data_IF_624271626999
#
_entry.id   IF_624271626999
#
_cell.length_a   1.000
_cell.length_b   1.000
_cell.length_c   1.000
_cell.angle_alpha   90.00
_cell.angle_beta   90.00
_cell.angle_gamma   90.00
#
_symmetry.space_group_name_H-M   'P 1'
#
loop_
_entity.id
_entity.type
_entity.pdbx_description
1 polymer ?
#
# COMPACT_ATOMS: atom_id res chain seq x y z
N UNK A 1 -16.10 5.73 10.18
CA UNK A 1 -14.90 4.34 10.87
C UNK A 1 -13.61 4.85 10.50
N UNK A 2 -12.94 5.11 11.14
CA UNK A 2 -11.53 5.36 11.27
C UNK A 2 -10.24 4.50 10.73
N UNK A 3 -9.18 4.83 10.79
CA UNK A 3 -8.48 3.78 11.00
C UNK A 3 -8.27 3.09 12.04
N UNK A 4 -8.34 1.61 11.80
CA UNK A 4 -8.92 0.53 12.65
C UNK A 4 -8.01 0.21 13.93
N UNK A 5 -6.05 0.07 13.13
CA UNK A 5 -5.21 -0.34 14.56
C UNK A 5 -3.97 0.40 13.97
N UNK A 6 -2.89 -0.34 14.96
CA UNK A 6 -1.46 0.79 14.88
C UNK A 6 -0.95 0.21 13.56
N UNK A 7 -1.49 -0.74 12.91
CA UNK A 7 -0.18 -1.53 11.54
C UNK A 7 -1.14 -0.21 10.54
N UNK A 8 -2.25 -0.21 10.43
CA UNK A 8 -2.44 0.62 9.36
C UNK A 8 -2.25 2.33 9.59
N UNK A 9 -1.54 2.38 11.24
CA UNK A 9 -1.11 3.57 11.19
C UNK A 9 0.76 3.43 11.00
N UNK A 10 1.17 2.84 11.04
CA UNK A 10 2.39 2.14 10.63
C UNK A 10 2.43 2.12 8.87
N UNK A 11 1.43 2.06 8.77
CA UNK A 11 1.47 2.26 6.76
C UNK A 11 0.75 3.97 6.05
N UNK A 12 0.68 4.32 7.46
CA UNK A 12 -0.21 5.57 6.71
C UNK A 12 1.76 6.39 7.01
N UNK A 13 2.26 6.65 7.89
CA UNK A 13 3.45 6.64 8.22
C UNK A 13 4.22 6.44 7.13
N UNK A 14 3.75 5.26 7.20
CA UNK A 14 5.64 5.00 5.45
C UNK A 14 4.67 5.64 4.80
N UNK A 15 3.62 6.16 4.01
CA UNK A 15 3.47 6.58 3.22
C UNK A 15 4.04 8.60 3.16
N UNK A 16 3.50 9.28 4.42
CA UNK A 16 3.94 10.18 5.09
C UNK A 16 5.68 10.33 4.78
N UNK A 17 6.28 9.43 4.67
CA UNK A 17 7.89 9.23 5.15
C UNK A 17 8.03 9.24 3.46
N UNK A 18 7.35 8.23 2.74
CA UNK A 18 7.45 8.89 1.18
C UNK A 18 7.50 9.77 0.27
N UNK A 19 6.22 10.77 0.99
CA UNK A 19 5.55 11.96 0.32
C UNK A 19 6.70 12.92 0.82
N UNK A 20 7.58 13.21 1.39
CA UNK A 20 8.91 13.96 2.52
C UNK A 20 10.08 13.64 1.29
N UNK A 21 9.94 12.13 0.56
CA UNK A 21 11.33 12.30 0.44
C UNK A 21 11.40 11.86 -0.73
N UNK A 22 10.63 11.49 -1.75
CA UNK A 22 10.16 11.46 -3.18
C UNK A 22 10.53 12.30 -3.77
N UNK A 23 11.55 11.97 -4.75
CA UNK A 23 11.75 12.98 -6.18
C UNK A 23 10.08 13.69 -6.75
N UNK A 24 10.47 14.79 -7.28
CA UNK A 24 8.98 15.59 -7.58
C UNK A 24 8.42 14.03 -9.01
N UNK A 25 7.03 14.84 -9.19
CA UNK A 25 6.65 13.59 -9.97
C UNK A 25 7.12 13.39 -10.78
N UNK A 26 7.22 12.47 -11.60
CA UNK A 26 7.79 11.77 -12.96
C UNK A 26 9.14 11.92 -12.61
N UNK A 27 10.37 12.28 -11.29
CA UNK A 27 11.58 12.50 -11.67
C UNK A 27 11.94 10.98 -10.80
N UNK A 28 13.74 11.04 -11.05
CA UNK A 28 14.37 9.85 -10.93
C UNK A 28 14.88 10.18 -9.04
N UNK A 29 14.88 9.78 -8.24
CA UNK A 29 15.02 9.52 -7.01
C UNK A 29 15.45 8.26 -6.20
N UNK A 30 16.01 8.77 -4.92
CA UNK A 30 16.09 7.72 -4.23
C UNK A 30 14.90 6.94 -3.05
N UNK A 31 14.27 6.16 -2.60
CA UNK A 31 13.67 5.60 -2.14
C UNK A 31 14.20 4.61 -1.06
N UNK A 32 13.96 4.34 0.11
CA UNK A 32 14.65 4.05 1.11
C UNK A 32 15.52 3.24 0.74
N UNK A 33 16.58 4.00 -0.43
CA UNK A 33 17.87 3.65 -0.50
C UNK A 33 18.23 2.85 -1.88
N UNK A 34 17.03 3.30 -2.39
CA UNK A 34 16.88 2.41 -3.75
C UNK A 34 16.43 3.26 -4.92
N UNK A 35 16.95 3.67 -6.32
CA UNK A 35 16.62 4.21 -7.17
C UNK A 35 15.15 4.09 -7.79
N UNK A 36 14.30 5.17 -7.77
CA UNK A 36 13.11 5.21 -8.01
C UNK A 36 12.56 6.27 -8.70
N UNK A 37 11.40 6.03 -9.86
CA UNK A 37 10.73 7.11 -10.08
C UNK A 37 9.60 7.24 -9.37
N UNK A 38 9.15 8.57 -9.37
CA UNK A 38 8.01 9.05 -8.55
C UNK A 38 6.67 8.72 -9.53
N UNK A 39 6.14 7.82 -9.59
CA UNK A 39 5.13 7.76 -10.49
C UNK A 39 3.78 7.03 -9.62
N UNK A 40 2.63 6.74 -10.38
CA UNK A 40 1.77 6.32 -9.52
C UNK A 40 2.26 4.79 -9.48
N UNK A 41 2.36 4.13 -10.54
CA UNK A 41 3.09 2.55 -9.93
C UNK A 41 3.79 2.43 -9.31
N UNK A 42 4.83 3.47 -8.82
CA UNK A 42 5.73 3.37 -7.92
C UNK A 42 5.15 3.28 -6.79
N UNK A 43 4.06 4.37 -6.63
CA UNK A 43 3.65 4.52 -5.00
C UNK A 43 2.57 3.62 -4.56
N UNK A 44 1.64 2.47 -5.62
CA UNK A 44 0.98 1.75 -5.14
C UNK A 44 1.59 0.26 -5.11
N UNK A 45 2.74 0.04 -5.81
CA UNK A 45 3.38 -0.94 -5.46
C UNK A 45 4.66 -0.91 -4.14
N UNK A 46 4.59 0.35 -4.04
CA UNK A 46 5.51 0.80 -2.07
C UNK A 46 4.43 0.07 -1.68
N UNK A 47 3.08 0.35 -1.59
CA UNK A 47 2.54 0.72 -0.77
C UNK A 47 1.93 -0.98 -0.25
N UNK A 48 1.45 -1.54 -0.92
CA UNK A 48 1.26 -2.75 -1.18
C UNK A 48 2.29 -3.58 -0.65
N UNK A 49 3.48 -3.54 -1.17
CA UNK A 49 4.91 -4.30 -0.85
C UNK A 49 4.84 -4.31 1.09
N UNK A 50 4.16 -2.99 1.54
CA UNK A 50 4.59 -3.15 2.55
C UNK A 50 3.21 -3.48 3.55
N UNK A 51 2.07 -3.22 2.93
CA UNK A 51 0.98 -4.43 3.30
C UNK A 51 1.46 -5.77 3.40
N UNK A 52 1.87 -6.49 1.90
CA UNK A 52 2.34 -7.69 2.07
C UNK A 52 3.55 -8.22 2.60
N UNK A 53 4.38 -7.55 3.60
CA UNK A 53 5.46 -7.97 4.17
C UNK A 53 5.13 -8.88 5.27
N UNK A 54 5.71 -10.37 5.33
CA UNK A 54 4.79 -11.20 5.83
C UNK A 54 3.95 -12.07 5.48
N UNK A 55 2.95 -11.95 4.55
CA UNK A 55 2.04 -12.82 4.11
C UNK A 55 1.98 -12.34 2.36
N UNK A 56 3.00 -12.27 1.68
CA UNK A 56 2.54 -11.60 0.22
C UNK A 56 2.03 -12.24 -0.54
N UNK A 57 1.99 -13.73 -0.46
CA UNK A 57 1.12 -14.80 -1.47
C UNK A 57 -0.06 -14.58 -1.04
N UNK A 58 -0.57 -14.39 0.57
CA UNK A 58 -2.52 -14.24 0.75
C UNK A 58 -2.56 -12.72 -0.03
N UNK A 59 -1.98 -11.90 0.52
CA UNK A 59 -2.08 -10.61 0.39
C UNK A 59 -2.25 -10.29 -1.31
N UNK A 60 -1.45 -10.76 -2.03
CA UNK A 60 -1.20 -10.52 -3.35
C UNK A 60 -1.94 -11.36 -4.26
N UNK A 61 -2.60 -12.96 -3.76
CA UNK A 61 -3.90 -13.90 -4.22
C UNK A 61 -4.86 -13.12 -4.30
N UNK A 62 -5.10 -12.41 -3.11
CA UNK A 62 -6.15 -11.20 -2.67
C UNK A 62 -6.55 -10.51 -3.69
N UNK A 63 -5.67 -9.47 -3.95
CA UNK A 63 -5.37 -8.61 -5.31
C UNK A 63 -5.39 -9.24 -6.24
N UNK A 64 -5.04 -10.55 -6.42
CA UNK A 64 -5.13 -11.43 -7.92
C UNK A 64 -6.85 -11.82 -8.57
N UNK A 65 -7.41 -11.75 -7.33
CA UNK A 65 -8.62 -12.50 -7.28
C UNK A 65 -9.52 -10.98 -8.08
N UNK A 66 -9.01 -9.68 -7.04
CA UNK A 66 -10.45 -8.33 -7.49
C UNK A 66 -9.77 -7.84 -8.66
N UNK A 67 -8.83 -7.92 -8.80
CA UNK A 67 -8.08 -7.46 -10.59
C UNK A 67 -8.48 -8.12 -11.49
N UNK A 68 -8.88 -8.97 -11.41
CA UNK A 68 -9.28 -10.18 -12.84
C UNK A 68 -10.20 -9.51 -13.91
N UNK A 69 -9.50 -9.21 -15.24
CA UNK A 69 -9.65 -9.37 -16.49
C UNK A 69 -10.29 -9.97 -17.26
N UNK A 70 -11.56 -9.09 -18.40
CA UNK A 70 -12.26 -9.91 -18.94
C UNK A 70 -11.28 -10.97 -19.83
N UNK A 71 -10.05 -10.95 -20.09
CA UNK A 71 -9.65 -11.46 -21.10
C UNK A 71 -9.12 -12.92 -19.98
N UNK A 72 -9.07 -12.99 -18.59
CA UNK A 72 -9.21 -13.88 -17.49
C UNK A 72 -7.86 -13.43 -17.18
N UNK A 73 -6.93 -13.05 -17.41
CA UNK A 73 -5.58 -12.49 -16.74
C UNK A 73 -6.18 -11.46 -15.85
N UNK A 74 -4.95 -11.11 -15.20
CA UNK A 74 -5.16 -10.20 -13.77
C UNK A 74 -4.25 -9.44 -13.40
N UNK A 75 -4.38 -7.95 -13.11
CA UNK A 75 -2.80 -6.76 -13.11
C UNK A 75 -2.09 -7.21 -12.03
N UNK A 76 -2.53 -8.16 -11.05
CA UNK A 76 -1.97 -8.35 -10.37
C UNK A 76 -1.37 -10.39 -10.20
N UNK A 77 -0.17 -11.00 -10.55
CA UNK A 77 0.23 -11.67 -11.34
C UNK A 77 1.65 -12.74 -11.40
N UNK A 78 1.16 -13.82 -10.98
CA UNK A 78 2.95 -14.57 -10.99
C UNK A 78 3.25 -14.99 -12.52
N UNK A 79 2.05 -14.88 -13.08
CA UNK A 79 2.17 -15.53 -15.00
C UNK A 79 2.59 -13.54 -15.46
N UNK A 80 3.13 -13.28 -15.85
CA UNK A 80 3.84 -11.73 -16.16
C UNK A 80 3.81 -12.00 -17.31
N UNK A 81 4.07 -12.86 -18.62
CA UNK A 81 4.65 -13.09 -19.64
C UNK A 81 3.23 -12.30 -20.75
N UNK A 82 2.09 -12.11 -19.94
CA UNK A 82 0.93 -11.57 -21.14
C UNK A 82 1.10 -9.66 -20.79
N UNK A 83 2.04 -9.42 -19.44
CA UNK A 83 2.06 -7.79 -18.96
C UNK A 83 2.82 -7.10 -19.89
N UNK A 84 1.92 -6.32 -20.13
CA UNK A 84 2.75 -4.90 -21.32
C UNK A 84 3.96 -4.13 -21.00
N UNK A 85 3.87 -3.71 -19.40
CA UNK A 85 4.87 -3.52 -18.14
C UNK A 85 5.15 -3.97 -17.46
N UNK A 86 5.53 -5.14 -17.04
CA UNK A 86 5.27 -6.05 -15.79
C UNK A 86 6.01 -5.02 -14.66
N UNK A 87 5.90 -4.37 -13.69
CA UNK A 87 6.04 -4.03 -12.32
C UNK A 87 6.52 -5.24 -11.12
N UNK A 88 8.20 -5.44 -10.90
CA UNK A 88 8.13 -6.39 -9.89
C UNK A 88 7.72 -5.93 -8.74
N UNK A 89 7.02 -6.79 -8.21
CA UNK A 89 6.37 -6.51 -6.71
C UNK A 89 7.27 -7.49 -5.93
N UNK A 90 7.25 -8.24 -4.60
CA UNK A 90 7.94 -9.48 -3.75
C UNK A 90 7.13 -10.39 -4.18
N UNK A 91 8.30 -11.25 -3.76
CA UNK A 91 7.76 -12.91 -3.87
C UNK A 91 7.64 -13.08 -5.42
N UNK A 92 8.02 -12.87 -6.60
CA UNK A 92 7.82 -13.16 -8.18
C UNK A 92 6.55 -12.61 -8.52
N UNK A 93 5.89 -11.81 -7.73
CA UNK A 93 4.33 -11.28 -8.00
C UNK A 93 4.89 -10.04 -9.03
N UNK A 94 4.31 -9.58 -10.13
CA UNK A 94 4.15 -8.69 -10.85
C UNK A 94 2.70 -8.34 -10.66
N UNK A 95 2.77 -6.72 -11.02
CA UNK A 95 1.68 -6.07 -11.76
C UNK A 95 1.79 -5.51 -12.66
N UNK A 96 1.05 -5.42 -13.74
CA UNK A 96 0.80 -4.75 -14.79
C UNK A 96 0.96 -3.10 -14.95
N UNK A 97 1.80 -2.66 -15.20
CA UNK A 97 1.81 -1.09 -15.28
C UNK A 97 1.63 0.09 -15.93
N UNK A 98 1.04 -0.80 -17.70
CA UNK A 98 -0.03 0.14 -17.92
C UNK A 98 -1.40 0.02 -17.35
N UNK A 99 -1.54 0.51 -16.25
CA UNK A 99 -2.80 0.57 -15.61
C UNK A 99 -2.94 2.20 -15.94
N UNK A 100 -5.20 2.41 -15.96
CA UNK A 100 -5.19 3.68 -15.72
C UNK A 100 -5.58 4.20 -14.19
N UNK A 101 -5.91 5.33 -13.60
CA UNK A 101 -5.74 5.23 -12.21
C UNK A 101 -7.32 5.02 -11.47
N UNK A 102 -8.29 4.79 -12.77
CA UNK A 102 -9.41 3.89 -12.78
C UNK A 102 -9.50 2.89 -11.88
N UNK A 103 -8.08 1.52 -12.70
CA UNK A 103 -7.86 0.37 -12.90
C UNK A 103 -7.15 0.55 -11.36
N UNK A 104 -6.25 0.97 -11.24
CA UNK A 104 -5.23 1.19 -9.61
C UNK A 104 -6.41 1.85 -8.48
N UNK A 105 -7.23 2.10 -8.78
CA UNK A 105 -8.53 2.26 -7.61
C UNK A 105 -9.30 0.77 -7.35
N UNK A 106 -9.47 0.35 -8.23
CA UNK A 106 -10.29 -0.80 -8.65
C UNK A 106 -9.54 -1.86 -7.29
N UNK A 107 -8.33 -1.98 -7.86
CA UNK A 107 -7.14 -2.68 -7.68
C UNK A 107 -6.65 -2.69 -5.99
N UNK A 108 -7.18 -1.21 -5.81
CA UNK A 108 -6.97 -0.85 -3.93
C UNK A 108 -8.45 -1.07 -3.21
N UNK A 109 -9.22 -0.81 -3.67
CA UNK A 109 -10.41 -1.81 -3.04
C UNK A 109 -10.58 -2.98 -3.25
N UNK A 110 -9.64 -3.27 -3.45
CA UNK A 110 -9.68 -5.43 -3.14
C UNK A 110 -8.84 -5.37 -2.05
N UNK A 111 -8.00 -4.25 -1.41
CA UNK A 111 -7.35 -4.31 -0.09
C UNK A 111 -8.21 -4.48 1.08
N UNK A 112 -9.57 -4.50 1.09
CA UNK A 112 -10.47 -4.38 2.16
C UNK A 112 -10.57 -6.17 2.23
N UNK A 113 -10.92 -7.15 1.39
CA UNK A 113 -10.33 -8.14 1.54
C UNK A 113 -9.54 -8.88 2.38
N UNK A 114 -8.61 -7.97 2.49
CA UNK A 114 -7.20 -8.29 3.55
C UNK A 114 -7.29 -8.14 4.88
N UNK A 115 -8.18 -7.26 5.04
CA UNK A 115 -9.00 -6.36 6.38
C UNK A 115 -8.64 -5.02 6.54
N UNK A 116 -7.87 -4.53 5.32
CA UNK A 116 -7.68 -3.07 5.16
C UNK A 116 -9.31 -2.21 5.50
N UNK A 117 -8.95 -1.32 6.75
CA UNK A 117 -9.91 -0.22 6.62
C UNK A 117 -10.24 0.79 5.72
N UNK A 118 -11.23 1.06 5.74
CA UNK A 118 -12.52 1.70 4.44
C UNK A 118 -11.05 3.31 4.26
N UNK A 119 -10.75 3.54 5.69
CA UNK A 119 -10.28 4.60 5.97
C UNK A 119 -8.61 5.18 5.25
N UNK A 120 -8.02 3.50 5.76
CA UNK A 120 -6.52 3.31 5.03
C UNK A 120 -6.66 3.34 3.77
N UNK A 121 -7.97 2.65 2.71
CA UNK A 121 -8.43 2.53 1.63
C UNK A 121 -8.16 3.61 0.80
N UNK A 122 -9.23 4.87 1.30
CA UNK A 122 -8.69 6.33 1.42
C UNK A 122 -7.59 6.90 0.77
N UNK A 123 -6.96 6.60 2.29
CA UNK A 123 -6.00 6.95 2.39
C UNK A 123 -4.39 6.66 1.28
N UNK A 124 -4.72 5.43 0.63
CA UNK A 124 -3.72 4.99 -0.11
C UNK A 124 -4.15 5.29 -1.54
N UNK A 125 -5.84 5.65 -1.75
CA UNK A 125 -5.93 6.24 -3.18
C UNK A 125 -5.70 7.48 -3.31
N UNK A 126 -5.90 8.24 -2.13
CA UNK A 126 -5.10 9.51 -2.87
C UNK A 126 -3.50 9.68 -2.58
N UNK A 127 -2.99 8.70 -1.52
CA UNK A 127 -1.52 8.93 -1.81
C UNK A 127 -1.18 8.37 -3.34
N UNK A 128 -2.08 7.54 -4.07
CA UNK A 128 -1.51 6.77 -5.21
C UNK A 128 -1.67 8.05 -6.53
N UNK A 129 -2.74 8.52 -6.55
CA UNK A 129 -3.21 10.04 -7.25
C UNK A 129 -2.26 11.46 -6.62
N UNK A 130 -1.52 11.01 -6.19
CA UNK A 130 -0.17 12.51 -6.22
C UNK A 130 -0.90 13.45 -5.14
N UNK A 131 -1.42 13.02 -4.00
CA UNK A 131 -2.41 13.88 -3.01
C UNK A 131 -1.88 13.69 -2.06
N UNK A 132 -1.72 14.60 -0.86
CA UNK A 132 -1.03 15.20 0.05
C UNK A 132 -1.76 13.76 0.90
N UNK A 133 -1.08 13.28 1.77
CA UNK A 133 -1.66 11.71 2.91
C UNK A 133 -1.79 12.83 3.96
N UNK A 134 -1.20 13.87 4.82
CA UNK A 134 -1.42 14.71 5.88
C UNK A 134 -2.63 14.81 6.32
N UNK A 135 -3.56 14.76 5.16
CA UNK A 135 -5.42 14.66 5.91
C UNK A 135 -5.70 13.25 6.99
N UNK A 136 -4.80 12.56 6.06
CA UNK A 136 -5.44 11.20 7.11
C UNK A 136 -4.47 10.90 7.79
N UNK A 137 -3.78 11.73 8.48
CA UNK A 137 -2.62 11.81 9.50
C UNK A 137 -3.44 12.45 10.67
N UNK A 138 -4.37 13.05 10.76
CA UNK A 138 -5.10 13.77 11.91
C UNK A 138 -5.73 12.56 12.52
N UNK A 139 -4.91 11.99 13.73
CA UNK A 139 -4.84 11.47 15.27
C UNK A 139 -6.14 12.05 15.94
N UNK A 140 -7.50 11.52 16.34
CA UNK A 140 -8.65 12.08 17.29
C UNK A 140 -7.41 11.38 18.43
N UNK A 141 -7.63 12.32 19.95
CA UNK A 141 -7.09 12.28 21.10
C UNK A 141 -7.44 10.83 21.69
N UNK A 142 -8.67 9.86 21.37
CA UNK A 142 -9.06 8.57 21.95
C UNK A 142 -7.98 7.92 20.54
N UNK A 143 -7.65 8.01 19.64
CA UNK A 143 -6.89 6.99 18.67
C UNK A 143 -5.42 6.88 19.35
N UNK A 144 -4.99 8.23 18.99
CA UNK A 144 -3.58 8.68 19.84
C UNK A 144 -3.30 7.62 21.42
N UNK A 145 -4.51 7.83 22.58
CA UNK A 145 -4.23 7.08 23.36
C UNK A 145 -4.38 5.51 23.34
N UNK A 146 -5.48 4.86 22.13
CA UNK A 146 -5.02 3.56 22.26
C UNK A 146 -4.07 3.20 21.21
N UNK A 147 -3.29 4.15 20.41
CA UNK A 147 -2.13 3.45 20.49
C UNK A 147 -0.91 3.62 21.25
N UNK A 148 -0.86 4.47 22.50
CA UNK A 148 -0.04 4.43 23.42
C UNK A 148 -0.47 3.29 24.41
N UNK A 149 -1.49 2.82 24.21
CA UNK A 149 -2.04 2.20 24.84
C UNK A 149 -1.48 0.20 24.56
N UNK A 150 -1.56 0.67 23.14
CA UNK A 150 -1.26 -1.33 22.32
C UNK A 150 0.43 -1.11 22.45
N UNK A 151 1.07 0.05 22.08
CA UNK A 151 2.53 0.06 22.50
C UNK A 151 3.09 -0.33 23.90
N UNK A 152 2.24 0.36 25.10
CA UNK A 152 2.46 -0.46 26.49
C UNK A 152 1.92 -1.80 26.51
N UNK A 153 0.79 -2.35 26.18
CA UNK A 153 0.35 -3.81 26.28
C UNK A 153 1.51 -4.81 25.25
N UNK A 154 2.19 -4.10 24.10
CA UNK A 154 3.31 -5.22 23.73
C UNK A 154 4.34 -5.03 24.22
N UNK A 155 4.48 -4.22 25.24
CA UNK A 155 5.62 -3.84 25.76
C UNK A 155 5.58 -5.00 27.39
N UNK A 156 4.98 -5.29 27.68
CA UNK A 156 4.90 -6.28 28.96
C UNK A 156 5.13 -7.85 28.76
N UNK A 157 5.19 -8.15 27.29
CA UNK A 157 5.62 -9.25 26.78
C UNK A 157 7.25 -9.31 26.78
N UNK A 158 8.26 -8.60 27.18
CA UNK A 158 9.52 -8.58 27.56
C UNK A 158 10.05 -8.01 29.06
N UNK A 159 9.42 -8.65 30.06
CA UNK A 159 10.70 -9.66 31.16
C UNK A 159 9.02 -10.73 31.77
N UNK A 160 9.59 -11.98 31.58
CA UNK A 160 9.55 -13.34 32.41
C UNK A 160 10.01 -14.19 31.88
#
# INVERSE_FOLDING_TARGET
MGIKNTVEYLYLGLMARWENSAPPDKHQGLLDGEPARNTQITRLAYIICKIAAGQSDKVYNALSVGSRRKDGNSYISKNFEWMEQPYPLSDGWHFEGCTSLVQKQEIIQSLSRVGCSGALIAAIDDFVAGKSIKPHLVLDEATEERLLQMVRDDGDFAIN
#
